data_IF_332999263340
#
_entry.id   IF_332999263340
#
_cell.length_a   1.000
_cell.length_b   1.000
_cell.length_c   1.000
_cell.angle_alpha   90.00
_cell.angle_beta   90.00
_cell.angle_gamma   90.00
#
_symmetry.space_group_name_H-M   'P 1'
#
loop_
_entity.id
_entity.type
_entity.pdbx_description
1 polymer ?
#
# COMPACT_ATOMS: atom_id res chain seq x y z
N UNK A 1 63.30 -11.59 17.43
CA UNK A 1 62.44 -10.91 15.97
C UNK A 1 61.49 -11.52 15.23
N UNK A 2 60.41 -10.63 14.95
CA UNK A 2 59.20 -11.27 14.17
C UNK A 2 59.23 -12.05 12.38
N UNK A 3 58.63 -12.39 12.21
CA UNK A 3 57.77 -12.56 10.98
C UNK A 3 57.36 -14.23 10.64
N UNK A 4 56.22 -14.25 10.72
CA UNK A 4 55.02 -13.79 10.09
C UNK A 4 54.27 -14.86 8.81
N UNK A 5 53.13 -15.53 9.45
CA UNK A 5 52.33 -16.61 8.84
C UNK A 5 51.63 -16.22 8.07
N UNK A 6 51.85 -16.57 6.49
CA UNK A 6 50.73 -16.23 5.29
C UNK A 6 49.93 -17.62 5.14
N UNK A 7 49.03 -17.50 5.70
CA UNK A 7 47.77 -19.18 5.05
C UNK A 7 46.81 -18.29 4.21
N UNK A 8 46.64 -18.74 2.95
CA UNK A 8 45.61 -18.50 1.71
C UNK A 8 44.15 -19.47 2.46
N UNK A 9 43.24 -19.13 2.48
CA UNK A 9 42.35 -19.99 2.57
C UNK A 9 41.26 -19.77 1.32
N UNK A 10 40.87 -20.24 0.15
CA UNK A 10 40.16 -20.79 -0.39
C UNK A 10 38.79 -20.79 -0.14
N UNK A 11 37.71 -20.24 -0.16
CA UNK A 11 36.22 -20.34 0.14
C UNK A 11 35.49 -20.90 -0.69
N UNK A 12 34.99 -21.77 -1.03
CA UNK A 12 34.14 -22.36 -1.92
C UNK A 12 32.78 -21.35 -1.67
N UNK A 13 32.01 -20.57 -2.18
CA UNK A 13 30.76 -20.29 -2.44
C UNK A 13 29.97 -21.21 -2.81
N UNK A 14 29.29 -21.83 -2.10
CA UNK A 14 28.08 -23.48 -2.66
C UNK A 14 26.89 -22.40 -2.91
N UNK A 15 26.04 -22.25 -3.71
CA UNK A 15 25.00 -22.12 -4.50
C UNK A 15 23.50 -22.70 -3.69
N UNK A 16 23.13 -22.13 -2.84
CA UNK A 16 21.90 -22.92 -2.58
C UNK A 16 20.58 -22.13 -3.16
N UNK A 17 20.16 -22.72 -4.56
CA UNK A 17 18.57 -22.39 -4.99
C UNK A 17 17.65 -23.39 -3.78
N UNK A 18 16.70 -22.12 -3.37
CA UNK A 18 15.21 -22.64 -3.05
C UNK A 18 14.27 -21.95 -3.77
N UNK A 19 13.81 -23.01 -4.32
CA UNK A 19 12.65 -22.37 -5.23
C UNK A 19 11.20 -22.72 -4.29
N UNK A 20 11.04 -21.41 -4.02
CA UNK A 20 9.69 -21.38 -3.45
C UNK A 20 8.26 -20.46 -4.48
N UNK A 21 8.98 -20.60 -5.56
CA UNK A 21 7.55 -19.74 -6.50
C UNK A 21 6.43 -20.43 -7.10
N UNK A 22 5.52 -21.01 -6.57
CA UNK A 22 4.49 -20.99 -6.86
C UNK A 22 2.78 -20.62 -6.68
N UNK A 23 3.08 -20.73 -5.25
CA UNK A 23 1.45 -19.64 -4.75
C UNK A 23 1.64 -17.91 -5.22
N UNK A 24 2.76 -17.57 -4.74
CA UNK A 24 2.88 -15.82 -5.36
C UNK A 24 2.15 -15.32 -6.47
N UNK A 25 2.44 -16.00 -7.45
CA UNK A 25 1.99 -15.36 -8.80
C UNK A 25 0.33 -15.47 -9.19
N UNK A 26 -0.14 -16.31 -7.95
CA UNK A 26 -2.22 -16.52 -8.66
C UNK A 26 -2.01 -14.97 -7.69
N UNK A 27 -2.40 -14.88 -6.18
CA UNK A 27 -2.61 -13.56 -5.60
C UNK A 27 -2.63 -12.03 -6.37
N UNK A 28 -1.40 -12.15 -7.27
CA UNK A 28 -1.02 -10.87 -8.25
C UNK A 28 -2.06 -10.63 -8.90
N UNK A 29 -2.00 -11.56 -9.95
CA UNK A 29 -2.95 -11.64 -11.16
C UNK A 29 -4.36 -11.44 -11.19
N UNK A 30 -4.97 -12.45 -9.70
CA UNK A 30 -5.96 -12.02 -9.47
C UNK A 30 -6.72 -10.43 -9.36
N UNK A 31 -5.95 -9.84 -8.51
CA UNK A 31 -6.38 -8.28 -8.14
C UNK A 31 -5.81 -7.37 -9.43
N UNK A 32 -4.72 -7.98 -10.02
CA UNK A 32 -4.40 -7.52 -11.57
C UNK A 32 -5.52 -7.09 -12.41
N UNK A 33 -6.04 -8.57 -12.93
CA UNK A 33 -7.28 -9.00 -13.75
C UNK A 33 -8.97 -8.23 -13.18
N UNK A 34 -9.34 -7.67 -11.72
CA UNK A 34 -9.73 -7.43 -11.53
C UNK A 34 -9.88 -5.95 -11.26
N UNK A 35 -8.55 -5.01 -11.21
CA UNK A 35 -8.10 -3.13 -11.83
C UNK A 35 -8.65 -3.24 -13.46
N UNK A 36 -7.81 -4.52 -14.30
CA UNK A 36 -7.91 -4.15 -15.75
C UNK A 36 -9.51 -4.25 -16.24
N UNK A 37 -9.88 -4.91 -15.39
CA UNK A 37 -11.38 -5.30 -16.30
C UNK A 37 -12.46 -4.15 -16.11
N UNK A 38 -11.91 -2.79 -15.49
CA UNK A 38 -12.84 -1.34 -15.54
C UNK A 38 -12.35 -0.84 -16.70
N UNK A 39 -11.64 -1.09 -17.72
CA UNK A 39 -11.15 -0.23 -19.03
C UNK A 39 -11.60 -1.42 -20.09
N UNK A 40 -12.47 -0.45 -20.44
CA UNK A 40 -13.43 -0.97 -21.67
C UNK A 40 -14.59 -2.57 -21.71
N UNK A 41 -15.95 -1.73 -21.40
CA UNK A 41 -16.96 -2.38 -22.31
C UNK A 41 -18.51 -1.70 -21.50
N UNK A 42 -18.75 -0.49 -22.00
CA UNK A 42 -19.75 -0.07 -22.44
C UNK A 42 -20.55 -0.23 -23.31
N UNK A 43 -21.42 -1.56 -23.79
CA UNK A 43 -21.49 -2.04 -24.86
C UNK A 43 -23.60 -2.37 -24.53
N UNK A 44 -24.27 -1.23 -25.24
CA UNK A 44 -25.52 -1.24 -24.65
C UNK A 44 -26.57 -2.42 -25.52
N UNK A 45 -27.02 -3.14 -24.36
CA UNK A 45 -27.84 -4.42 -25.34
C UNK A 45 -29.34 -4.57 -24.24
N UNK A 46 -30.00 -3.98 -24.82
CA UNK A 46 -31.45 -3.80 -24.74
C UNK A 46 -32.22 -5.30 -24.63
N UNK A 47 -32.50 -5.77 -24.09
CA UNK A 47 -34.12 -6.61 -23.75
C UNK A 47 -34.40 -7.86 -24.53
N UNK A 48 -34.45 -9.13 -23.23
CA UNK A 48 -35.63 -9.66 -23.41
C UNK A 48 -35.64 -11.10 -22.16
N UNK A 49 -36.47 -10.66 -21.31
CA UNK A 49 -37.42 -11.33 -20.36
C UNK A 49 -36.48 -12.53 -19.32
N UNK A 50 -36.57 -11.95 -17.95
CA UNK A 50 -35.70 -12.59 -16.84
C UNK A 50 -36.76 -12.69 -15.24
N UNK A 51 -36.70 -12.99 -14.34
CA UNK A 51 -37.71 -12.48 -13.47
C UNK A 51 -37.05 -11.69 -12.83
N UNK A 52 -38.35 -10.47 -11.71
CA UNK A 52 -38.37 -9.68 -10.98
C UNK A 52 -37.17 -9.31 -10.30
N UNK A 53 -35.80 -8.56 -11.72
CA UNK A 53 -34.36 -8.28 -10.75
C UNK A 53 -35.07 -7.38 -9.63
N UNK A 54 -34.43 -7.75 -8.76
CA UNK A 54 -34.44 -7.41 -6.84
C UNK A 54 -33.24 -6.43 -7.72
N UNK A 55 -33.71 -4.83 -7.69
CA UNK A 55 -32.55 -4.03 -7.66
C UNK A 55 -31.52 -4.43 -6.41
N UNK A 56 -30.44 -4.80 -6.31
CA UNK A 56 -29.42 -5.01 -5.37
C UNK A 56 -29.32 -3.09 -4.82
N UNK A 57 -29.90 -3.39 -3.18
CA UNK A 57 -29.68 -2.31 -3.10
C UNK A 57 -28.20 -1.91 -2.49
N UNK A 58 -27.86 -0.78 -2.92
CA UNK A 58 -26.59 -0.37 -2.61
C UNK A 58 -26.28 0.71 -1.27
N UNK A 59 -25.66 0.52 -0.87
CA UNK A 59 -24.87 1.61 0.42
C UNK A 59 -24.29 2.48 0.22
N UNK A 60 -24.58 3.06 1.18
CA UNK A 60 -23.64 4.68 0.84
C UNK A 60 -22.42 5.04 2.18
N UNK A 61 -21.95 5.51 2.02
CA UNK A 61 -20.84 5.70 3.30
C UNK A 61 -21.50 6.81 4.28
N UNK A 62 -21.11 5.97 5.22
CA UNK A 62 -21.81 6.90 6.71
C UNK A 62 -21.28 8.10 6.68
N UNK A 63 -21.74 9.55 7.26
CA UNK A 63 -21.74 10.80 7.44
C UNK A 63 -20.58 10.35 8.89
N UNK A 64 -19.44 10.55 9.05
CA UNK A 64 -18.39 10.66 10.17
C UNK A 64 -17.31 11.25 10.13
N UNK A 65 -16.94 12.18 11.17
CA UNK A 65 -15.21 12.90 10.80
C UNK A 65 -14.02 11.93 10.76
N UNK A 66 -14.18 10.80 11.18
CA UNK A 66 -12.85 9.97 11.00
C UNK A 66 -12.65 9.30 9.12
N UNK A 67 -14.12 9.40 8.74
CA UNK A 67 -14.12 8.59 7.57
C UNK A 67 -13.97 9.82 6.13
N UNK A 68 -13.21 9.68 5.58
CA UNK A 68 -12.88 10.20 4.05
C UNK A 68 -14.48 9.76 2.72
N UNK A 69 -14.39 10.74 2.53
CA UNK A 69 -15.21 10.26 0.99
C UNK A 69 -14.52 10.35 -0.40
N UNK A 70 -13.84 8.95 -0.59
CA UNK A 70 -13.76 9.16 -2.09
C UNK A 70 -13.93 9.27 -3.26
N UNK A 71 -13.78 10.70 -4.18
CA UNK A 71 -14.77 10.80 -5.40
C UNK A 71 -15.24 9.50 -6.27
N UNK A 72 -16.41 9.74 -6.64
CA UNK A 72 -16.71 8.71 -7.48
C UNK A 72 -17.97 8.75 -7.78
N UNK A 73 -19.02 7.82 -8.97
CA UNK A 73 -19.78 7.76 -9.04
C UNK A 73 -20.56 7.18 -8.28
N UNK A 74 -20.56 5.42 -8.60
CA UNK A 74 -20.99 4.20 -8.09
C UNK A 74 -20.17 3.72 -6.32
N UNK A 75 -19.23 4.32 -6.46
CA UNK A 75 -18.75 4.11 -4.73
C UNK A 75 -19.35 4.91 -3.53
N UNK A 76 -20.10 5.53 -3.83
CA UNK A 76 -20.85 6.11 -2.76
C UNK A 76 -20.04 6.84 -1.71
N UNK A 77 -18.62 7.29 -2.11
CA UNK A 77 -18.12 7.79 -1.06
C UNK A 77 -16.78 6.57 -0.34
N UNK A 78 -17.28 5.16 -0.54
CA UNK A 78 -16.30 4.18 -0.43
C UNK A 78 -15.17 3.99 -0.87
N UNK A 79 -14.19 3.68 -0.54
CA UNK A 79 -12.45 3.67 -0.69
C UNK A 79 -12.87 2.68 -1.80
N UNK A 80 -13.09 2.53 -3.14
CA UNK A 80 -13.01 1.87 -4.30
C UNK A 80 -12.81 2.73 -5.33
N UNK A 81 -12.61 1.43 -6.93
CA UNK A 81 -12.95 2.89 -7.54
C UNK A 81 -14.29 3.73 -8.29
N UNK A 82 -14.24 4.08 -8.71
CA UNK A 82 -15.16 5.39 -8.90
C UNK A 82 -16.74 4.44 -9.73
N UNK A 83 -16.40 3.52 -10.35
CA UNK A 83 -17.45 2.75 -11.24
C UNK A 83 -17.83 1.42 -10.28
N UNK A 84 -17.27 1.49 -9.15
CA UNK A 84 -17.78 0.34 -8.30
C UNK A 84 -18.52 0.42 -7.78
N UNK A 85 -19.94 -0.62 -7.59
CA UNK A 85 -21.17 -0.52 -6.29
C UNK A 85 -20.87 -0.91 -5.33
N UNK A 86 -21.17 -0.22 -4.13
CA UNK A 86 -20.88 -1.21 -2.85
C UNK A 86 -22.60 -1.79 -2.87
N UNK A 87 -22.59 -2.89 -3.50
CA UNK A 87 -23.68 -3.68 -3.50
C UNK A 87 -24.31 -4.34 -1.91
N UNK A 88 -25.42 -5.19 -2.07
CA UNK A 88 -25.84 -5.83 -0.83
C UNK A 88 -25.33 -7.01 -1.15
N UNK A 89 -24.82 -7.23 -0.08
CA UNK A 89 -24.02 -8.71 0.27
C UNK A 89 -22.63 -8.96 0.26
N UNK A 90 -21.69 -7.49 0.42
CA UNK A 90 -20.59 -7.32 0.00
C UNK A 90 -19.87 -6.27 0.91
N UNK A 91 -18.37 -6.41 1.41
CA UNK A 91 -17.89 -5.67 1.92
C UNK A 91 -17.44 -4.20 1.36
N UNK A 92 -17.15 -3.69 1.92
CA UNK A 92 -16.78 -1.98 1.40
C UNK A 92 -16.29 -1.34 2.34
N UNK A 93 -14.58 -1.37 1.34
CA UNK A 93 -13.68 -0.53 2.48
C UNK A 93 -13.62 0.93 2.50
N UNK A 94 -13.19 1.11 3.47
CA UNK A 94 -13.49 2.74 3.83
C UNK A 94 -12.28 3.60 3.58
N UNK A 95 -12.29 4.92 3.53
CA UNK A 95 -10.74 5.81 3.79
C UNK A 95 -10.69 6.11 5.14
N UNK A 96 -9.98 6.52 5.93
CA UNK A 96 -10.01 7.13 7.35
C UNK A 96 -9.38 8.14 6.74
N UNK A 97 -9.17 9.28 7.58
CA UNK A 97 -8.57 10.99 7.17
C UNK A 97 -7.03 10.48 8.04
N UNK A 98 -6.56 11.45 7.59
CA UNK A 98 -4.83 11.28 7.59
C UNK A 98 -4.29 11.03 8.73
N UNK A 99 -3.42 10.03 8.69
CA UNK A 99 -2.79 9.27 9.67
C UNK A 99 -3.50 8.21 10.87
N UNK A 100 -4.77 7.46 10.78
CA UNK A 100 -5.75 6.79 10.50
C UNK A 100 -5.57 6.00 9.86
N UNK A 101 -5.97 4.29 10.12
CA UNK A 101 -6.10 3.00 9.54
C UNK A 101 -7.70 2.72 9.56
N UNK A 102 -8.22 1.98 8.91
CA UNK A 102 -9.31 1.35 8.81
C UNK A 102 -9.74 0.49 9.84
N UNK A 103 -10.59 0.13 10.84
CA UNK A 103 -10.74 -0.70 11.78
C UNK A 103 -12.13 -1.40 11.48
N UNK A 104 -12.61 -2.15 10.77
CA UNK A 104 -13.73 -2.70 10.08
C UNK A 104 -13.39 -3.57 8.86
N UNK A 105 -13.64 -4.92 8.94
CA UNK A 105 -13.05 -5.68 7.97
C UNK A 105 -13.81 -7.06 8.04
N UNK A 106 -14.13 -7.89 7.45
CA UNK A 106 -14.64 -9.31 7.44
C UNK A 106 -13.85 -9.86 8.29
N UNK A 107 -14.67 -10.48 9.58
CA UNK A 107 -13.78 -11.16 11.08
C UNK A 107 -13.48 -12.64 10.45
N UNK A 108 -11.71 -12.51 11.06
CA UNK A 108 -10.89 -13.45 10.80
C UNK A 108 -10.29 -13.58 8.73
N UNK A 109 -10.55 -12.52 8.54
CA UNK A 109 -10.24 -12.51 7.00
C UNK A 109 -8.86 -12.35 7.02
N UNK A 110 -7.73 -12.68 5.86
CA UNK A 110 -6.31 -12.99 5.83
C UNK A 110 -5.75 -12.14 4.75
N UNK A 111 -4.78 -12.06 4.44
CA UNK A 111 -4.25 -11.29 3.72
C UNK A 111 -4.19 -12.71 2.57
N UNK A 112 -4.94 -13.45 1.95
CA UNK A 112 -5.49 -14.07 0.86
C UNK A 112 -6.35 -14.13 0.37
N UNK A 113 -6.55 -13.69 -1.10
CA UNK A 113 -7.32 -13.42 -1.92
C UNK A 113 -8.41 -15.00 -2.24
N UNK A 114 -9.70 -14.73 -1.82
CA UNK A 114 -10.63 -13.16 -2.29
C UNK A 114 -10.74 -12.37 -0.38
N UNK A 115 -10.36 -13.26 0.35
CA UNK A 115 -10.53 -12.94 1.83
C UNK A 115 -9.81 -11.52 1.78
N UNK A 116 -8.80 -11.16 1.58
CA UNK A 116 -7.93 -10.20 1.15
C UNK A 116 -8.66 -8.54 0.46
N UNK A 117 -9.82 -8.68 -0.10
CA UNK A 117 -10.57 -7.97 -0.61
C UNK A 117 -11.42 -7.13 0.12
N UNK A 118 -11.98 -8.21 1.55
CA UNK A 118 -13.26 -7.73 2.45
C UNK A 118 -12.81 -6.93 3.88
N UNK A 119 -12.68 -5.43 3.38
CA UNK A 119 -12.34 -4.41 3.99
C UNK A 119 -13.70 -3.90 4.22
N UNK A 120 -13.64 -3.01 5.09
CA UNK A 120 -14.49 -1.85 5.98
C UNK A 120 -16.16 -2.49 6.09
N UNK A 121 -16.89 -1.68 5.51
CA UNK A 121 -18.39 -1.98 6.03
C UNK A 121 -19.30 -3.03 5.14
N UNK A 122 -19.83 -3.60 6.25
CA UNK A 122 -20.78 -4.60 5.21
C UNK A 122 -21.84 -4.35 4.96
N UNK A 123 -22.61 -4.81 3.73
CA UNK A 123 -23.63 -3.79 3.13
C UNK A 123 -24.75 -4.90 3.12
N UNK A 124 -25.66 -4.57 4.44
CA UNK A 124 -26.51 -5.44 4.28
C UNK A 124 -28.22 -4.91 4.06
N UNK A 125 -28.67 -4.95 3.26
CA UNK A 125 -30.09 -4.52 2.57
C UNK A 125 -30.20 -3.25 2.00
N UNK A 126 -28.83 -3.14 1.93
CA UNK A 126 -28.28 -1.17 1.64
C UNK A 126 -28.18 -0.43 2.80
N UNK A 127 -28.12 -1.09 3.89
CA UNK A 127 -27.26 -0.25 5.16
C UNK A 127 -26.36 -0.80 5.42
N UNK A 128 -24.92 -0.22 5.32
CA UNK A 128 -23.27 0.11 5.47
C UNK A 128 -23.52 -0.22 6.86
N UNK A 129 -23.05 -1.93 7.88
CA UNK A 129 -22.85 -2.39 9.14
C UNK A 129 -21.64 -2.17 9.31
N UNK A 130 -21.42 -2.04 10.32
CA UNK A 130 -19.67 -2.31 10.95
C UNK A 130 -19.55 -3.79 11.32
N UNK A 131 -18.64 -4.65 10.64
CA UNK A 131 -18.65 -5.82 11.61
C UNK A 131 -18.38 -6.28 12.69
N UNK A 132 -17.15 -5.16 13.19
CA UNK A 132 -16.73 -4.70 14.80
C UNK A 132 -17.88 -3.59 15.28
N UNK A 133 -18.83 -4.16 15.90
CA UNK A 133 -20.37 -3.40 16.50
C UNK A 133 -19.11 -2.55 17.44
N UNK A 134 -18.66 -2.66 18.48
CA UNK A 134 -18.06 -1.72 19.28
C UNK A 134 -16.83 -1.20 18.88
N UNK A 135 -16.04 -1.39 17.51
CA UNK A 135 -14.89 -0.91 17.55
C UNK A 135 -15.34 0.44 16.53
N UNK A 136 -14.60 1.51 16.58
CA UNK A 136 -14.41 2.59 15.26
C UNK A 136 -14.37 2.37 14.30
N UNK A 137 -14.88 3.28 13.26
CA UNK A 137 -15.01 3.24 12.41
C UNK A 137 -12.94 3.22 11.56
N UNK A 138 -12.43 3.63 12.46
CA UNK A 138 -10.90 4.66 12.20
C UNK A 138 -10.34 3.82 13.49
N UNK A 139 -8.69 3.41 13.56
CA UNK A 139 -8.12 4.24 14.77
C UNK A 139 -6.75 4.70 14.33
N UNK A 140 -6.13 5.50 14.99
CA UNK A 140 -4.54 5.68 14.79
C UNK A 140 -3.60 5.18 14.46
N UNK A 141 -3.04 5.27 13.82
CA UNK A 141 -1.73 4.73 13.80
C UNK A 141 -0.41 4.90 14.73
N UNK A 142 0.27 4.68 14.61
CA UNK A 142 1.28 4.69 15.55
C UNK A 142 1.85 6.12 16.01
N UNK A 143 1.57 6.88 14.62
CA UNK A 143 2.21 7.94 14.76
C UNK A 143 3.71 8.35 14.59
N UNK A 144 4.41 7.64 13.96
CA UNK A 144 5.66 7.71 14.05
C UNK A 144 6.33 8.36 12.81
N UNK A 145 5.42 8.85 11.67
CA UNK A 145 6.04 8.91 9.98
C UNK A 145 5.06 10.25 10.00
N UNK A 146 5.77 11.02 9.33
CA UNK A 146 5.43 12.35 8.93
C UNK A 146 5.24 12.27 7.75
N UNK A 147 4.67 12.68 6.54
CA UNK A 147 5.18 13.78 5.30
C UNK A 147 5.30 15.14 5.30
N UNK A 148 6.48 15.17 5.15
CA UNK A 148 6.89 16.79 4.67
C UNK A 148 6.95 17.68 3.46
N UNK A 149 6.24 18.85 3.04
CA UNK A 149 6.33 19.19 1.69
C UNK A 149 6.98 20.21 2.26
N UNK A 150 8.47 20.49 0.74
CA UNK A 150 8.94 21.71 0.86
C UNK A 150 9.33 21.83 -0.34
N UNK A 151 8.19 21.39 -1.31
CA UNK A 151 8.15 21.72 -2.83
C UNK A 151 7.39 23.01 -3.14
N UNK A 152 6.71 23.70 -2.00
CA UNK A 152 5.43 24.74 -1.79
C UNK A 152 4.07 24.37 -2.89
N UNK A 153 4.02 23.48 -3.43
CA UNK A 153 2.71 23.28 -4.26
C UNK A 153 2.03 21.36 -3.29
N UNK A 154 0.65 22.37 -3.52
CA UNK A 154 0.65 20.44 -2.93
C UNK A 154 0.66 19.35 -3.08
N UNK A 155 1.23 18.55 -2.28
CA UNK A 155 1.55 16.84 -2.75
C UNK A 155 0.59 15.79 -2.53
N UNK A 156 -0.04 14.91 -3.10
CA UNK A 156 -1.14 14.54 -2.36
C UNK A 156 0.27 12.93 -2.04
N UNK A 157 -0.32 12.25 -0.88
CA UNK A 157 0.04 10.68 -0.55
C UNK A 157 -1.25 10.34 -1.05
N UNK A 158 -1.31 9.05 -1.72
CA UNK A 158 -2.16 8.37 -1.49
C UNK A 158 -2.39 6.96 -1.61
N UNK A 159 -3.37 6.73 -0.10
CA UNK A 159 -2.65 5.11 0.60
C UNK A 159 -3.65 4.24 -0.44
N UNK A 160 -2.97 3.37 -0.52
CA UNK A 160 -3.49 1.59 -0.87
C UNK A 160 -4.71 0.67 0.30
N UNK A 161 -5.82 0.80 -0.32
CA UNK A 161 -7.06 0.18 -0.04
C UNK A 161 -6.50 -1.11 0.86
N UNK A 162 -6.10 -1.54 2.15
CA UNK A 162 -6.16 -2.72 2.22
C UNK A 162 -6.26 -3.07 3.84
N UNK A 163 -7.67 -3.74 3.92
CA UNK A 163 -8.20 -4.96 3.51
C UNK A 163 -8.87 -4.24 2.19
N UNK A 164 -8.76 -4.82 0.80
CA UNK A 164 -9.57 -4.45 0.00
C UNK A 164 -8.89 -4.46 -1.38
N UNK A 165 -9.03 -3.69 -2.49
CA UNK A 165 -8.92 -4.20 -3.72
C UNK A 165 -7.50 -3.66 -4.28
N UNK A 166 -6.52 -3.52 -2.49
CA UNK A 166 -5.40 -2.68 -2.97
C UNK A 166 -5.00 -0.80 -3.91
N UNK A 167 -6.42 -0.26 -4.60
CA UNK A 167 -6.28 0.54 -5.20
C UNK A 167 -5.57 1.93 -4.24
N UNK A 168 -5.24 2.99 -4.92
CA UNK A 168 -4.40 3.82 -4.10
C UNK A 168 -5.31 5.14 -4.37
N UNK A 169 -6.70 5.00 -3.73
CA UNK A 169 -7.91 6.20 -3.33
C UNK A 169 -7.65 6.24 -2.06
N UNK A 170 -7.09 6.42 -1.15
CA UNK A 170 -7.33 6.87 -0.02
C UNK A 170 -6.61 8.06 0.01
N UNK A 171 -7.16 9.48 -0.09
CA UNK A 171 -6.59 10.71 -0.04
C UNK A 171 -5.62 11.50 0.89
N UNK A 172 -4.55 11.48 1.03
CA UNK A 172 -4.12 12.51 2.11
C UNK A 172 -3.20 13.70 1.01
N UNK A 173 -3.81 15.14 1.13
CA UNK A 173 -3.15 16.58 0.44
C UNK A 173 -2.01 16.63 1.73
N UNK A 174 -1.04 17.24 1.66
CA UNK A 174 0.15 17.62 1.84
C UNK A 174 0.78 18.99 1.42
N UNK A 175 0.23 19.76 2.35
CA UNK A 175 0.82 21.75 2.13
C UNK A 175 2.30 21.44 2.74
N UNK A 176 2.00 20.93 4.02
CA UNK A 176 3.70 21.32 4.99
C UNK A 176 3.92 20.18 5.79
N UNK A 177 3.44 19.86 6.63
CA UNK A 177 3.71 18.44 7.39
C UNK A 177 2.39 17.40 7.71
N UNK A 178 2.20 16.74 7.63
CA UNK A 178 0.51 15.90 7.77
C UNK A 178 1.41 14.35 8.25
N UNK A 179 0.79 14.27 9.14
CA UNK A 179 1.01 12.45 9.83
C UNK A 179 0.38 11.97 8.80
N UNK A 180 1.05 10.83 8.48
CA UNK A 180 0.48 9.38 7.16
C UNK A 180 0.25 8.44 8.23
N UNK A 181 -0.77 7.55 7.75
CA UNK A 181 -1.29 6.06 9.18
C UNK A 181 0.37 5.17 8.50
N UNK A 182 0.54 4.54 9.82
CA UNK A 182 1.66 3.94 10.49
C UNK A 182 0.68 2.63 10.75
N UNK A 183 0.50 1.70 10.32
CA UNK A 183 -0.07 0.65 11.23
C UNK A 183 0.84 -0.23 12.06
N UNK A 184 0.45 -0.55 13.21
CA UNK A 184 1.17 -1.50 14.22
C UNK A 184 0.84 -2.79 14.32
N UNK A 185 1.56 -3.61 15.20
CA UNK A 185 0.86 -5.00 14.95
C UNK A 185 -0.54 -5.95 14.94
N UNK A 186 -1.06 -4.75 15.84
CA UNK A 186 -2.78 -5.00 15.75
C UNK A 186 -3.43 -4.62 14.71
N UNK A 187 -3.35 -3.77 13.78
CA UNK A 187 -3.79 -4.14 11.89
C UNK A 187 -4.09 -5.52 11.24
N UNK A 188 -4.86 -5.20 10.74
CA UNK A 188 -5.08 -6.56 9.81
C UNK A 188 -4.20 -7.22 9.25
N UNK A 189 -4.35 -8.08 9.94
CA UNK A 189 -3.28 -9.28 9.58
C UNK A 189 -1.48 -8.96 9.16
N UNK A 190 -1.65 -7.84 10.29
CA UNK A 190 -0.27 -7.35 10.57
C UNK A 190 0.73 -6.54 9.66
N UNK A 191 -0.69 -6.03 8.69
CA UNK A 191 -0.02 -5.48 7.17
C UNK A 191 0.76 -4.08 7.44
N UNK A 192 1.19 -3.76 5.90
CA UNK A 192 1.78 -2.45 6.34
C UNK A 192 0.76 -0.80 5.60
N UNK A 193 1.20 0.08 6.17
CA UNK A 193 0.51 0.91 4.61
C UNK A 193 1.76 1.15 3.99
N UNK A 194 0.49 1.35 2.56
CA UNK A 194 1.42 1.61 0.87
C UNK A 194 1.25 2.77 0.71
N UNK A 195 1.77 4.29 -0.14
CA UNK A 195 1.73 5.38 -0.65
C UNK A 195 2.28 5.44 -1.98
N UNK A 196 1.58 6.45 -2.60
CA UNK A 196 1.98 6.53 -3.90
C UNK A 196 2.12 8.09 -3.71
N UNK A 197 3.16 8.59 -4.53
CA UNK A 197 3.27 10.23 -3.53
C UNK A 197 3.17 10.44 -5.69
N UNK A 198 2.35 11.63 -5.76
CA UNK A 198 2.37 12.73 -6.70
C UNK A 198 3.34 13.56 -7.15
N UNK A 199 3.29 14.54 -8.33
CA UNK A 199 4.45 15.41 -8.30
C UNK A 199 3.45 16.50 -7.43
N UNK A 200 4.67 18.00 -7.21
CA UNK A 200 4.07 19.14 -6.38
C UNK A 200 3.27 19.69 -7.68
N UNK A 201 1.89 20.36 -7.25
CA UNK A 201 0.90 20.49 -7.46
C UNK A 201 -0.63 19.44 -8.28
N UNK A 202 -0.41 18.72 -7.97
CA UNK A 202 -1.04 17.09 -7.89
C UNK A 202 -1.79 16.90 -6.31
N UNK A 203 -3.32 17.54 -6.35
CA UNK A 203 -4.04 17.30 -5.23
C UNK A 203 -4.84 15.66 -5.25
N UNK A 204 -4.76 15.50 -4.31
CA UNK A 204 -5.65 14.24 -3.80
C UNK A 204 -6.65 13.84 -4.60
N UNK A 205 -7.61 14.68 -4.71
CA UNK A 205 -8.45 15.05 -5.67
C UNK A 205 -8.20 14.41 -7.28
N UNK A 206 -7.11 14.45 -7.58
CA UNK A 206 -6.83 14.51 -8.95
C UNK A 206 -5.69 13.01 -9.54
N UNK A 207 -4.73 13.11 -7.89
CA UNK A 207 -3.77 12.05 -7.69
C UNK A 207 -4.09 10.86 -7.54
N UNK A 208 -5.05 10.69 -6.58
CA UNK A 208 -5.76 9.46 -5.78
C UNK A 208 -6.67 8.82 -6.66
N UNK A 209 -6.06 8.35 -8.15
CA UNK A 209 -7.16 7.69 -9.27
C UNK A 209 -6.60 7.26 -9.90
N UNK A 210 -6.67 5.87 -10.58
CA UNK A 210 -6.63 5.18 -11.24
C UNK A 210 -6.10 6.10 -12.40
N UNK A 211 -4.69 6.37 -12.93
CA UNK A 211 -4.37 7.28 -14.04
C UNK A 211 -4.16 6.47 -15.07
N UNK A 212 -3.25 7.11 -16.33
CA UNK A 212 -3.10 6.56 -17.40
C UNK A 212 -1.41 6.76 -18.03
N UNK A 213 -0.91 6.11 -18.31
CA UNK A 213 0.25 5.43 -18.87
C UNK A 213 1.22 6.62 -19.06
N UNK A 214 0.48 8.15 -19.47
CA UNK A 214 1.38 8.98 -20.00
C UNK A 214 1.66 9.91 -19.40
N UNK A 215 0.71 10.15 -17.95
CA UNK A 215 0.46 10.96 -16.79
C UNK A 215 1.62 10.54 -15.41
N UNK A 216 2.05 11.23 -15.01
CA UNK A 216 2.81 10.94 -13.68
C UNK A 216 2.05 10.99 -12.54
N UNK A 217 1.02 9.87 -12.46
CA UNK A 217 -0.06 9.98 -11.16
C UNK A 217 -0.71 8.93 -11.12
N UNK A 218 -1.62 9.19 -9.69
CA UNK A 218 -1.78 8.08 -9.24
C UNK A 218 -0.67 6.21 -9.39
N UNK A 219 -1.32 5.62 -9.61
CA UNK A 219 -0.37 3.99 -10.09
C UNK A 219 0.47 4.37 -11.09
N UNK A 220 0.85 5.79 -11.66
CA UNK A 220 1.85 6.18 -12.64
C UNK A 220 2.95 7.29 -11.81
N UNK A 221 2.83 7.32 -10.66
CA UNK A 221 3.54 8.63 -10.32
C UNK A 221 5.01 7.94 -9.79
N UNK A 222 5.73 9.33 -9.52
CA UNK A 222 6.74 8.02 -9.10
C UNK A 222 7.64 7.08 -8.09
N UNK A 223 7.10 7.83 -7.27
CA UNK A 223 7.89 7.52 -5.96
C UNK A 223 6.40 6.57 -5.29
N UNK A 224 6.75 5.55 -4.73
CA UNK A 224 6.22 5.21 -3.75
C UNK A 224 6.89 4.88 -2.31
N UNK A 225 5.99 5.08 -1.08
CA UNK A 225 6.38 4.82 0.60
C UNK A 225 5.86 3.53 1.08
N UNK A 226 6.21 3.08 1.81
CA UNK A 226 5.51 2.26 3.17
C UNK A 226 5.81 2.49 4.44
N UNK A 227 4.88 2.21 5.84
CA UNK A 227 5.55 1.93 6.69
C UNK A 227 4.67 0.85 7.73
N UNK A 228 5.39 0.47 8.20
CA UNK A 228 4.95 -0.36 9.58
C UNK A 228 5.69 -0.13 10.86
N UNK A 229 4.62 -0.21 12.14
CA UNK A 229 5.25 -0.51 13.44
C UNK A 229 5.32 -2.31 14.08
N UNK A 230 6.20 -2.60 14.54
CA UNK A 230 6.42 -4.06 14.16
C UNK A 230 6.36 -4.36 16.07
N UNK A 231 6.17 -5.55 16.55
CA UNK A 231 6.46 -5.56 18.22
C UNK A 231 7.17 -5.28 18.86
N UNK A 232 8.36 -4.96 18.34
CA UNK A 232 9.46 -4.14 19.50
C UNK A 232 9.26 -3.07 19.70
N UNK A 233 8.52 -2.36 18.78
CA UNK A 233 8.52 -0.85 18.37
C UNK A 233 9.15 -0.30 17.77
N UNK A 234 9.78 -1.00 16.94
CA UNK A 234 10.46 -0.26 15.85
C UNK A 234 9.49 -0.21 14.72
N UNK A 235 9.88 0.93 13.63
CA UNK A 235 8.94 1.00 12.46
C UNK A 235 9.78 1.17 11.62
N UNK A 236 9.86 0.70 10.09
CA UNK A 236 10.00 0.45 9.22
C UNK A 236 10.21 1.10 8.12
N UNK A 237 10.56 2.12 7.66
CA UNK A 237 10.38 3.41 6.75
C UNK A 237 10.85 2.79 5.53
N UNK A 238 9.94 2.76 4.13
CA UNK A 238 10.54 2.58 2.77
C UNK A 238 10.03 3.69 2.06
N UNK A 239 11.01 4.46 0.96
CA UNK A 239 10.66 5.04 -0.23
C UNK A 239 11.30 3.94 -1.08
N UNK A 240 10.84 4.20 -2.24
CA UNK A 240 11.06 3.53 -3.40
C UNK A 240 10.87 4.24 -4.85
N UNK A 241 11.30 4.10 -6.11
CA UNK A 241 11.10 4.22 -7.23
C UNK A 241 9.38 3.51 -7.54
N UNK A 242 8.32 3.80 -8.50
CA UNK A 242 7.40 3.23 -8.84
C UNK A 242 7.76 2.15 -9.88
N UNK A 243 7.93 0.89 -10.06
CA UNK A 243 7.87 0.26 -10.82
C UNK A 243 7.35 0.55 -12.05
N UNK A 244 5.84 1.06 -12.29
CA UNK A 244 5.35 1.18 -13.03
C UNK A 244 6.08 2.46 -13.90
N UNK A 245 6.49 3.08 -12.92
CA UNK A 245 7.34 4.80 -13.73
C UNK A 245 8.22 4.28 -14.24
N UNK A 246 9.38 3.58 -13.42
CA UNK A 246 10.57 3.19 -14.07
C UNK A 246 10.64 1.85 -14.92
N UNK A 247 9.62 1.42 -15.14
CA UNK A 247 9.61 0.39 -16.72
C UNK A 247 8.80 0.86 -16.83
N UNK A 248 7.59 1.72 -16.84
CA UNK A 248 7.00 2.27 -18.43
C UNK A 248 7.54 3.32 -19.27
N UNK A 249 6.72 3.56 -20.15
CA UNK A 249 7.13 4.68 -21.06
C UNK A 249 7.03 6.22 -20.33
N UNK A 250 6.94 6.45 -18.99
CA UNK A 250 7.50 7.70 -18.27
C UNK A 250 9.10 7.18 -17.88
N UNK A 251 9.66 6.91 -17.76
CA UNK A 251 11.06 6.52 -17.41
C UNK A 251 11.74 7.54 -18.28
N UNK A 252 11.42 8.25 -19.04
CA UNK A 252 12.15 9.55 -19.64
C UNK A 252 11.98 10.26 -19.18
N UNK A 253 11.11 10.58 -18.37
CA UNK A 253 10.05 11.90 -17.96
C UNK A 253 11.03 12.14 -16.52
N UNK A 254 11.89 12.62 -16.52
CA UNK A 254 12.70 12.97 -15.18
C UNK A 254 11.91 13.94 -14.16
N UNK A 255 11.91 13.37 -12.93
CA UNK A 255 11.15 14.37 -11.92
C UNK A 255 11.69 15.42 -12.09
N UNK A 256 10.71 16.32 -11.43
CA UNK A 256 11.33 17.88 -10.98
C UNK A 256 11.78 17.66 -9.03
N UNK A 257 11.52 16.80 -8.69
CA UNK A 257 11.37 16.70 -7.19
C UNK A 257 11.77 15.24 -6.79
N UNK A 258 11.98 15.34 -5.57
CA UNK A 258 12.81 14.06 -5.00
C UNK A 258 12.11 14.13 -3.70
N UNK A 259 12.24 12.64 -2.85
CA UNK A 259 11.93 12.09 -1.50
C UNK A 259 12.60 11.66 -0.94
N UNK A 260 13.25 11.86 0.40
CA UNK A 260 14.13 11.19 1.47
C UNK A 260 13.61 11.21 2.90
N UNK A 261 14.33 10.23 3.50
CA UNK A 261 13.97 10.16 4.92
C UNK A 261 14.88 11.05 5.58
N UNK A 262 14.22 11.51 6.83
CA UNK A 262 14.81 12.34 7.66
C UNK A 262 14.38 12.27 9.18
N UNK A 263 15.23 11.99 10.18
CA UNK A 263 14.73 11.63 11.53
C UNK A 263 15.51 12.74 12.45
N UNK A 264 14.39 13.63 12.44
CA UNK A 264 14.73 14.75 13.13
C UNK A 264 15.31 14.40 14.73
N UNK A 265 15.16 13.57 15.10
CA UNK A 265 15.76 13.20 16.91
C UNK A 265 16.70 12.08 16.51
N UNK A 266 17.46 11.96 15.46
CA UNK A 266 18.70 11.28 14.59
C UNK A 266 18.01 9.54 15.34
N UNK A 267 19.16 8.50 15.13
CA UNK A 267 18.54 7.47 15.75
C UNK A 267 18.08 6.25 15.21
N UNK A 268 18.05 6.47 13.90
CA UNK A 268 17.40 6.06 12.56
C UNK A 268 18.49 5.31 12.25
N UNK A 269 18.43 3.85 12.06
CA UNK A 269 19.92 2.97 10.97
C UNK A 269 19.01 3.01 9.41
N UNK A 270 20.25 2.97 8.76
CA UNK A 270 20.08 2.94 7.17
C UNK A 270 19.96 4.21 6.83
N UNK A 271 19.98 5.36 7.72
CA UNK A 271 20.59 6.69 6.48
C UNK A 271 21.52 6.82 5.73
N UNK A 272 22.27 7.71 5.02
CA UNK A 272 20.93 8.32 4.06
C UNK A 272 20.18 7.59 3.85
N UNK A 273 18.54 8.00 3.07
CA UNK A 273 17.53 7.15 2.13
C UNK A 273 17.09 8.41 1.44
N UNK A 274 17.97 8.59 0.23
CA UNK A 274 17.04 9.58 -0.25
C UNK A 274 16.91 9.21 -1.98
N UNK A 275 16.07 9.94 -3.04
CA UNK A 275 15.76 9.25 -4.08
C UNK A 275 15.83 10.87 -4.76
N UNK A 276 17.08 11.04 -5.21
CA UNK A 276 17.13 12.62 -6.05
C UNK A 276 17.49 12.33 -7.45
N UNK A 277 16.09 12.61 -8.61
CA UNK A 277 16.32 12.28 -9.87
C UNK A 277 17.71 13.52 -10.67
N UNK A 278 17.67 14.54 -9.83
CA UNK A 278 18.72 15.24 -10.37
C UNK A 278 20.03 14.62 -10.09
N UNK A 279 20.20 14.42 -9.17
CA UNK A 279 21.84 13.35 -8.44
C UNK A 279 22.05 12.18 -9.14
N UNK A 280 20.90 11.19 -9.14
CA UNK A 280 21.10 9.93 -9.17
C UNK A 280 20.48 9.20 -10.33
N UNK A 281 19.77 10.20 -11.07
CA UNK A 281 18.84 9.92 -12.26
C UNK A 281 17.55 9.05 -11.81
N UNK A 282 17.03 8.59 -13.17
CA UNK A 282 15.50 8.44 -12.95
C UNK A 282 16.10 6.28 -12.78
N UNK A 283 15.63 6.03 -11.43
CA UNK A 283 15.86 4.72 -10.83
C UNK A 283 17.15 4.48 -9.93
N UNK A 284 17.42 5.80 -9.88
CA UNK A 284 18.65 6.17 -8.67
C UNK A 284 18.49 5.74 -7.56
N UNK A 285 18.75 5.41 -6.39
CA UNK A 285 18.78 5.82 -4.85
C UNK A 285 20.45 5.41 -4.11
N UNK A 286 20.06 6.87 -3.27
CA UNK A 286 21.21 7.01 -2.57
C UNK A 286 20.71 6.83 -1.38
N UNK A 287 21.23 5.37 -1.46
CA UNK A 287 21.42 4.78 0.46
C UNK A 287 22.54 3.54 0.68
N UNK A 288 23.25 3.69 2.14
CA UNK A 288 23.98 1.97 2.09
C UNK A 288 23.10 1.17 2.37
N UNK A 289 21.95 0.73 2.71
CA UNK A 289 21.05 0.10 3.13
C UNK A 289 20.15 -0.11 1.15
N UNK A 290 20.59 0.46 0.33
CA UNK A 290 19.69 -0.18 -1.31
C UNK A 290 19.41 -1.40 -1.54
N UNK A 291 18.75 -1.79 -1.84
CA UNK A 291 17.99 -2.82 -2.50
C UNK A 291 17.12 -2.68 -3.83
N UNK A 292 17.34 -3.52 -4.79
CA UNK A 292 16.39 -3.91 -6.07
C UNK A 292 15.05 -4.23 -5.80
N UNK A 293 14.10 -3.76 -6.04
CA UNK A 293 12.62 -4.53 -5.39
C UNK A 293 11.69 -4.93 -6.92
N UNK A 294 10.69 -5.15 -6.61
CA UNK A 294 9.59 -5.66 -7.57
C UNK A 294 9.96 -4.61 -9.17
N UNK A 295 9.74 -5.45 -10.08
CA UNK A 295 9.98 -4.44 -11.61
C UNK A 295 11.04 -3.45 -11.41
N UNK A 296 12.47 -4.30 -11.09
CA UNK A 296 13.47 -3.66 -11.01
C UNK A 296 14.13 -2.12 -10.62
N UNK A 297 12.87 -1.70 -9.41
CA UNK A 297 12.80 -0.58 -9.17
C UNK A 297 13.64 -0.55 -7.46
N UNK A 298 14.45 0.28 -7.78
CA UNK A 298 15.52 0.34 -6.32
C UNK A 298 14.36 1.60 -5.28
N UNK A 299 15.40 0.75 -4.24
CA UNK A 299 14.25 0.89 -2.82
C UNK A 299 15.56 1.38 -1.55
N UNK A 300 14.92 2.16 -0.49
CA UNK A 300 15.85 1.69 0.82
C UNK A 300 15.31 1.83 1.77
N UNK A 301 15.53 1.29 2.61
CA UNK A 301 14.60 1.33 4.32
C UNK A 301 15.13 2.24 5.58
N UNK A 302 14.56 2.58 6.12
CA UNK A 302 15.19 3.10 7.46
C UNK A 302 14.13 2.40 8.22
N UNK A 303 15.20 1.75 9.63
CA UNK A 303 14.62 1.56 10.84
C UNK A 303 14.73 2.83 12.10
N UNK A 304 13.17 3.00 12.28
CA UNK A 304 13.25 4.02 13.15
C UNK A 304 12.94 3.52 14.49
N UNK A 305 13.76 3.23 15.76
CA UNK A 305 13.89 2.89 16.97
C UNK A 305 12.75 2.97 17.88
N UNK A 306 12.05 2.20 18.66
CA UNK A 306 10.99 2.29 19.45
C UNK A 306 10.93 3.93 20.01
N UNK A 307 9.75 4.49 19.78
CA UNK A 307 9.60 6.07 20.45
C UNK A 307 10.51 7.50 19.65
N UNK A 308 11.13 6.39 18.45
CA UNK A 308 11.32 7.54 17.60
C UNK A 308 10.29 8.21 16.91
N UNK A 309 10.64 9.16 15.58
CA UNK A 309 10.64 9.63 14.50
C UNK A 309 11.03 9.65 13.45
N UNK A 310 10.34 9.53 11.79
CA UNK A 310 10.92 10.40 10.92
C UNK A 310 10.02 10.84 10.03
N UNK A 311 10.03 11.98 9.18
CA UNK A 311 10.11 12.34 8.26
C UNK A 311 9.93 12.19 6.97
N UNK A 312 9.51 11.39 5.86
CA UNK A 312 9.43 11.36 4.33
C UNK A 312 8.83 13.27 4.13
N UNK A 313 10.16 13.63 3.59
CA UNK A 313 10.49 14.84 2.99
C UNK A 313 10.57 14.87 1.06
N UNK A 314 9.64 15.38 1.07
CA UNK A 314 9.45 15.69 -0.56
C UNK A 314 9.92 17.47 -0.46
N UNK A 315 11.01 16.78 -1.64
CA UNK A 315 11.45 18.36 -2.09
C UNK A 315 11.67 18.48 -3.37
N UNK A 316 12.01 20.05 -3.90
CA UNK A 316 12.37 20.42 -5.47
C UNK A 316 13.87 20.02 -5.45
N UNK A 317 14.23 19.20 -6.78
CA UNK A 317 15.35 18.87 -7.23
C UNK A 317 16.12 20.07 -7.74
N UNK A 318 15.72 21.53 -8.40
CA UNK A 318 16.68 22.72 -8.35
C UNK A 318 16.76 22.95 -7.25
N UNK A 319 16.56 22.95 -5.81
CA UNK A 319 17.14 23.48 -4.73
C UNK A 319 16.22 24.29 -3.99
N UNK A 320 14.95 24.70 -4.46
CA UNK A 320 14.38 25.90 -4.41
C UNK A 320 12.86 25.47 -3.30
N UNK A 321 13.17 25.90 -2.13
CA UNK A 321 12.15 25.54 -1.12
C UNK A 321 11.07 26.69 -1.32
N UNK A 322 9.87 26.35 -1.12
CA UNK A 322 8.77 26.84 -1.05
C UNK A 322 8.08 27.29 0.04
N UNK A 323 7.88 28.52 0.23
CA UNK A 323 7.45 29.44 1.04
C UNK A 323 6.56 29.13 1.80
N UNK A 324 6.18 29.55 3.32
CA UNK A 324 5.20 29.04 4.05
C UNK A 324 3.88 29.66 2.98
N UNK A 325 3.44 28.55 2.83
CA UNK A 325 1.90 28.39 1.82
C UNK A 325 1.18 30.02 2.93
N UNK A 326 1.03 31.01 2.50
CA UNK A 326 -0.50 31.81 2.37
C UNK A 326 -1.16 31.79 1.73
N UNK A 327 -2.41 30.86 2.20
CA UNK A 327 -3.87 30.82 2.14
C UNK A 327 -4.01 32.29 1.92
N UNK A 328 -4.35 33.07 1.10
CA UNK A 328 -5.38 34.13 0.67
C UNK A 328 -6.33 32.87 0.30
N UNK A 329 -6.78 32.69 0.53
CA UNK A 329 -8.55 31.91 0.96
C UNK A 329 -9.06 32.92 1.02
N UNK A 330 -9.70 33.89 -0.11
CA UNK A 330 -11.25 34.86 0.24
C UNK A 330 -12.17 33.65 0.77
N UNK A 331 -12.65 34.32 1.69
CA UNK A 331 -13.47 33.47 2.11
C UNK A 331 -14.70 33.69 1.79
N UNK A 332 -15.89 31.94 1.60
CA UNK A 332 -16.98 31.76 1.10
C UNK A 332 -17.92 32.57 1.12
N UNK A 333 -18.81 33.18 0.15
CA UNK A 333 -19.47 34.63 0.01
C UNK A 333 -20.75 33.51 0.65
N UNK A 334 -20.98 33.99 1.95
CA UNK A 334 -21.95 33.11 2.50
C UNK A 334 -23.09 33.96 2.00
N UNK A 335 -23.97 33.38 1.17
CA UNK A 335 -25.70 34.02 1.20
C UNK A 335 -26.32 33.55 2.00
N UNK A 336 -26.46 34.79 3.53
CA UNK A 336 -27.17 34.40 4.37
C UNK A 336 -28.50 35.50 4.04
N UNK A 337 -29.80 34.69 3.59
CA UNK A 337 -31.02 35.17 4.18
C UNK A 337 -31.20 35.54 5.42
N UNK A 338 -31.77 37.34 5.03
CA UNK A 338 -31.74 37.95 6.60
C UNK A 338 -33.18 37.40 7.11
N UNK A 339 -33.98 36.92 8.24
CA UNK A 339 -35.48 37.08 8.89
C UNK A 339 -34.81 38.57 9.49
N UNK A 340 -36.23 39.22 9.75
CA UNK A 340 -36.99 40.08 10.00
C UNK A 340 -36.66 40.52 11.50
N UNK A 341 -36.50 40.92 12.35
CA UNK A 341 -36.69 40.87 14.10
C UNK A 341 -38.28 41.04 14.52
N UNK A 342 -38.44 40.35 15.34
CA UNK A 342 -40.00 41.00 16.08
C UNK A 342 -39.67 41.55 17.75
N UNK A 343 -40.93 42.35 18.41
CA UNK A 343 -40.44 43.31 18.53
C UNK A 343 -40.22 42.93 20.48
N UNK A 344 -39.55 43.99 20.86
CA UNK A 344 -39.31 44.53 22.00
C UNK A 344 -40.38 43.82 23.38
N UNK A 345 -39.89 43.24 24.42
CA UNK A 345 -40.91 43.32 25.89
C UNK A 345 -39.62 43.66 26.49
N UNK A 346 -39.86 44.50 28.01
CA UNK A 346 -38.85 44.48 28.77
C UNK A 346 -39.53 43.83 30.08
N UNK A 347 -38.76 42.93 30.46
CA UNK A 347 -39.27 42.79 32.23
C UNK A 347 -38.00 42.87 33.13
N UNK A 348 -37.68 43.10 33.96
CA UNK A 348 -36.36 43.46 34.83
C UNK A 348 -36.43 42.16 35.83
N UNK A 349 -34.89 42.85 36.73
CA UNK A 349 -34.75 42.20 37.73
C UNK A 349 -34.28 40.82 37.71
N UNK A 350 -32.90 40.36 37.99
CA UNK A 350 -31.71 40.72 39.48
C UNK A 350 -30.83 39.90 40.14
N UNK A 351 -29.76 40.24 40.25
CA UNK A 351 -28.41 40.34 40.69
C UNK A 351 -28.10 38.78 41.34
N UNK A 352 -26.83 38.08 41.30
CA UNK A 352 -25.91 37.91 42.17
C UNK A 352 -24.16 37.68 41.28
N UNK A 353 -23.69 37.84 42.33
CA UNK A 353 -21.95 38.11 42.06
C UNK A 353 -21.50 36.75 42.89
N UNK A 354 -20.33 36.71 42.33
CA UNK A 354 -18.40 35.85 43.05
C UNK A 354 -18.38 34.67 42.76
N UNK A 355 -17.34 35.18 41.61
CA UNK A 355 -15.69 35.55 42.21
C UNK A 355 -15.46 34.50 43.62
N UNK A 356 -14.32 34.03 42.84
CA UNK A 356 -12.91 34.11 43.18
C UNK A 356 -12.25 32.26 42.97
N UNK A 357 -10.87 32.83 42.67
CA UNK A 357 -10.36 31.90 42.64
C UNK A 357 -8.85 31.78 43.61
N UNK A 358 -8.13 30.53 43.70
CA UNK A 358 -6.77 30.63 43.82
C UNK A 358 -6.06 29.29 43.46
N UNK A 359 -4.98 29.14 42.93
CA UNK A 359 -3.56 29.57 42.92
C UNK A 359 -2.86 28.10 43.18
N UNK A 360 -1.71 27.83 42.91
CA UNK A 360 -1.02 26.96 42.99
C UNK A 360 -0.08 26.73 44.64
N UNK A 361 0.50 25.13 44.54
CA UNK A 361 2.09 24.98 44.85
C UNK A 361 2.15 23.73 45.29
N UNK A 362 3.15 23.51 44.55
CA UNK A 362 3.93 21.83 44.60
C UNK A 362 4.64 21.66 45.88
N UNK A 363 4.81 20.21 46.17
CA UNK A 363 5.85 19.59 46.80
C UNK A 363 6.04 18.42 46.51
N UNK A 364 7.06 17.33 46.09
CA UNK A 364 7.85 16.68 45.82
C UNK A 364 7.87 15.88 47.22
N UNK A 365 7.85 14.19 47.12
CA UNK A 365 7.93 13.19 47.92
C UNK A 365 8.96 12.35 47.22
N UNK A 366 9.92 11.83 47.37
CA UNK A 366 11.04 10.73 47.51
C UNK A 366 10.94 9.62 48.53
N UNK A 367 11.18 8.68 48.20
CA UNK A 367 11.71 8.09 49.20
C UNK A 367 11.63 6.39 48.59
N UNK A 368 13.22 6.26 48.74
CA UNK A 368 13.62 4.62 47.98
C UNK A 368 13.47 3.70 49.05
N UNK A 369 14.06 2.59 48.33
CA UNK A 369 14.15 1.20 49.59
C UNK A 369 14.94 0.44 48.18
N UNK A 370 16.46 0.18 48.42
CA UNK A 370 17.46 -1.08 48.09
C UNK A 370 17.44 -1.80 47.48
N UNK A 371 18.44 -2.00 46.75
CA UNK A 371 19.85 -2.89 45.90
C UNK A 371 19.25 -4.67 46.13
N UNK A 372 19.38 -4.99 45.33
CA UNK A 372 19.63 -6.43 45.50
C UNK A 372 20.29 -7.06 43.48
N UNK A 373 21.85 -7.15 43.19
CA UNK A 373 22.09 -7.64 42.80
C UNK A 373 23.91 -8.74 42.77
N UNK A 374 24.27 -9.13 42.18
CA UNK A 374 23.65 -10.21 40.87
C UNK A 374 23.67 -11.79 40.57
N UNK A 375 23.34 -11.88 39.68
CA UNK A 375 23.83 -13.56 39.51
C UNK A 375 23.95 -13.63 38.08
N UNK A 376 24.69 -14.06 37.40
CA UNK A 376 25.48 -14.36 36.02
C UNK A 376 24.54 -15.65 35.46
N UNK A 377 23.92 -15.42 34.53
CA UNK A 377 24.05 -16.89 33.47
C UNK A 377 23.40 -16.46 31.88
N UNK A 378 24.80 -16.65 30.94
CA UNK A 378 24.51 -16.61 29.94
C UNK A 378 24.22 -17.81 29.19
N UNK A 379 23.17 -17.12 28.05
CA UNK A 379 22.57 -18.59 26.81
C UNK A 379 22.44 -17.43 25.64
N UNK A 380 23.39 -17.79 24.57
CA UNK A 380 23.00 -17.88 23.32
C UNK A 380 22.73 -16.82 22.46
N UNK A 381 22.87 -16.12 21.26
CA UNK A 381 22.61 -15.28 20.60
C UNK A 381 22.13 -16.47 19.82
N UNK A 382 20.78 -16.39 19.17
CA UNK A 382 19.99 -16.78 18.05
C UNK A 382 20.30 -15.85 17.13
N UNK A 383 20.41 -15.92 15.99
CA UNK A 383 19.78 -15.00 15.11
C UNK A 383 18.58 -15.24 14.26
N UNK A 384 17.87 -14.56 14.42
CA UNK A 384 16.73 -15.16 14.23
C UNK A 384 16.16 -13.85 13.15
N UNK A 385 16.55 -14.57 11.39
CA UNK A 385 16.96 -14.17 10.64
C UNK A 385 15.10 -13.27 10.23
N UNK A 386 15.18 -12.03 10.87
CA UNK A 386 13.80 -11.42 10.48
C UNK A 386 13.54 -11.00 8.93
N UNK A 387 12.17 -11.59 8.53
CA UNK A 387 12.01 -11.43 7.18
C UNK A 387 11.15 -9.59 7.80
N UNK A 388 11.60 -8.94 6.96
CA UNK A 388 11.67 -7.54 7.05
C UNK A 388 9.75 -7.77 6.63
N UNK A 389 9.07 -6.73 6.73
CA UNK A 389 7.65 -6.38 6.50
C UNK A 389 7.44 -6.78 5.03
N UNK A 390 6.50 -7.69 4.44
CA UNK A 390 5.85 -7.73 3.03
C UNK A 390 5.77 -6.28 2.41
N UNK A 391 6.25 -5.43 1.58
CA UNK A 391 5.77 -4.13 0.69
C UNK A 391 5.69 -5.04 -0.77
N UNK A 392 4.58 -4.90 -0.61
CA UNK A 392 3.50 -5.90 -1.59
C UNK A 392 3.90 -4.50 -3.00
N UNK A 393 4.31 -4.39 -3.95
CA UNK A 393 3.97 -3.58 -5.43
C UNK A 393 3.49 -4.12 -6.29
N UNK A 394 2.65 -3.88 -7.14
CA UNK A 394 2.04 -4.06 -8.40
C UNK A 394 3.20 -4.14 -9.16
N UNK A 395 3.14 -4.94 -10.14
CA UNK A 395 4.15 -4.86 -11.41
C UNK A 395 3.50 -5.51 -12.55
N UNK A 396 2.51 -4.84 -13.39
CA UNK A 396 2.17 -5.75 -14.76
C UNK A 396 2.79 -5.84 -15.77
N UNK A 397 3.46 -6.59 -16.06
CA UNK A 397 3.67 -7.46 -17.48
C UNK A 397 3.30 -7.42 -18.72
N UNK A 398 3.82 -6.18 -19.30
CA UNK A 398 3.42 -6.35 -21.24
C UNK A 398 4.24 -7.20 -21.93
N UNK A 399 3.62 -8.62 -22.34
CA UNK A 399 4.42 -9.39 -22.93
C UNK A 399 4.64 -8.65 -24.82
N UNK A 400 5.17 -8.13 -25.24
CA UNK A 400 5.62 -7.63 -26.65
C UNK A 400 5.48 -9.01 -27.46
N UNK A 401 4.64 -9.12 -28.21
CA UNK A 401 4.05 -10.21 -29.53
C UNK A 401 4.80 -9.47 -30.33
N UNK A 402 5.61 -9.50 -30.95
CA UNK A 402 6.03 -9.19 -32.57
C UNK A 402 5.06 -9.57 -33.41
N UNK A 403 4.71 -8.04 -33.63
CA UNK A 403 4.18 -8.14 -35.34
C UNK A 403 5.25 -7.78 -36.42
N UNK A 404 5.20 -8.99 -36.98
CA UNK A 404 5.94 -9.09 -38.45
C UNK A 404 5.22 -8.40 -39.45
N UNK A 405 5.86 -7.67 -39.92
CA UNK A 405 5.69 -6.75 -40.96
C UNK A 405 4.98 -7.28 -42.03
N UNK A 406 4.14 -7.01 -43.20
CA UNK A 406 3.36 -7.94 -43.84
C UNK A 406 4.54 -6.76 -45.40
N UNK A 407 5.23 -7.47 -46.60
CA UNK A 407 5.64 -7.67 -47.26
C UNK A 407 5.22 -7.83 -48.45
N UNK A 408 4.65 -7.05 -49.66
CA UNK A 408 4.62 -7.50 -50.56
C UNK A 408 5.03 -8.69 -51.64
N UNK A 409 4.26 -9.75 -52.55
CA UNK A 409 4.20 -10.32 -53.56
C UNK A 409 4.90 -10.08 -54.85
N UNK A 410 6.21 -10.78 -55.33
CA UNK A 410 6.80 -10.60 -56.57
C UNK A 410 6.77 -12.55 -57.10
N UNK A 411 6.49 -12.50 -58.28
CA UNK A 411 6.88 -13.73 -58.61
C UNK A 411 7.56 -13.82 -60.35
N UNK A 412 8.23 -14.79 -60.46
CA UNK A 412 8.89 -15.60 -61.71
C UNK A 412 9.35 -17.18 -61.51
N UNK A 413 8.66 -18.18 -62.00
CA UNK A 413 9.05 -18.96 -63.23
C UNK A 413 10.10 -19.77 -63.27
N UNK A 414 9.25 -21.16 -63.52
CA UNK A 414 10.07 -22.36 -64.43
C UNK A 414 10.84 -22.97 -63.96
N UNK A 415 11.45 -24.28 -64.32
CA UNK A 415 11.64 -25.63 -64.25
C UNK A 415 12.26 -26.42 -63.92
N UNK A 416 12.35 -27.88 -64.37
CA UNK A 416 11.80 -29.08 -64.03
C UNK A 416 12.02 -30.36 -63.01
N UNK A 417 11.20 -31.38 -62.12
CA UNK A 417 11.34 -32.72 -62.08
C UNK A 417 12.46 -33.34 -62.17
N UNK A 418 12.37 -34.91 -61.83
CA UNK A 418 11.34 -35.40 -61.26
C UNK A 418 11.74 -36.53 -59.92
N UNK A 419 10.62 -37.34 -59.24
CA UNK A 419 10.68 -38.72 -58.82
C UNK A 419 10.08 -38.83 -57.47
N UNK A 420 8.88 -39.27 -57.49
CA UNK A 420 8.27 -40.33 -56.99
C UNK A 420 8.31 -41.60 -55.88
N UNK A 421 7.61 -41.73 -55.00
CA UNK A 421 6.34 -42.24 -55.03
C UNK A 421 5.06 -42.35 -54.00
N UNK A 422 4.25 -42.35 -54.08
CA UNK A 422 3.18 -42.88 -53.01
C UNK A 422 3.09 -43.89 -52.96
N UNK A 423 1.74 -44.15 -52.14
CA UNK A 423 0.98 -43.94 -51.08
C UNK A 423 0.51 -45.41 -50.13
N UNK A 424 0.41 -45.34 -49.00
CA UNK A 424 -1.20 -46.05 -48.81
C UNK A 424 -1.33 -46.48 -46.69
N UNK A 425 -3.00 -45.95 -47.00
CA UNK A 425 -3.49 -45.73 -45.62
C UNK A 425 -3.69 -47.39 -44.87
N UNK A 426 -4.43 -46.74 -43.92
CA UNK A 426 -5.39 -47.70 -43.23
C UNK A 426 -5.23 -47.81 -41.56
N UNK A 427 -6.17 -47.43 -40.45
CA UNK A 427 -7.88 -46.80 -40.62
C UNK A 427 -8.36 -46.92 -39.43
N UNK A 428 -9.00 -46.38 -38.55
CA UNK A 428 -10.79 -46.51 -37.42
C UNK A 428 -10.01 -47.04 -35.83
N UNK A 429 -10.88 -46.44 -35.39
CA UNK A 429 -11.48 -46.96 -33.89
C UNK A 429 -11.66 -46.69 -32.82
N UNK A 430 -11.66 -46.59 -31.70
CA UNK A 430 -12.94 -46.03 -30.98
C UNK A 430 -13.23 -46.58 -29.35
N UNK A 431 -13.57 -45.95 -28.15
CA UNK A 431 -14.33 -46.27 -27.43
C UNK A 431 -13.58 -47.38 -26.28
N UNK A 432 -13.36 -46.87 -25.12
CA UNK A 432 -14.77 -46.14 -24.23
C UNK A 432 -14.91 -46.50 -22.84
N UNK A 433 -14.44 -45.44 -21.77
CA UNK A 433 -15.31 -46.30 -20.74
C UNK A 433 -14.30 -46.75 -19.23
N UNK A 434 -14.76 -46.34 -18.04
CA UNK A 434 -14.87 -47.12 -17.18
C UNK A 434 -13.59 -47.07 -16.05
N UNK A 435 -13.39 -46.75 -15.08
CA UNK A 435 -14.33 -46.57 -13.91
C UNK A 435 -13.30 -46.42 -12.16
N UNK A 436 -13.79 -46.32 -11.60
CA UNK A 436 -13.43 -46.10 -9.94
C UNK A 436 -12.27 -45.75 -8.79
N UNK A 437 -12.37 -44.89 -8.36
CA UNK A 437 -11.79 -45.50 -6.51
C UNK A 437 -11.22 -45.63 -6.06
N UNK A 438 -10.16 -44.86 -4.94
CA UNK A 438 -9.72 -45.62 -4.07
C UNK A 438 -8.43 -44.12 -3.36
N UNK A 439 -8.88 -43.89 -2.41
CA UNK A 439 -8.42 -43.43 -1.39
C UNK A 439 -7.15 -43.71 -1.05
N UNK A 440 -6.49 -42.78 0.09
CA UNK A 440 -5.50 -42.78 1.28
C UNK A 440 -5.09 -41.39 1.59
N UNK A 441 -5.39 -40.77 2.56
CA UNK A 441 -4.42 -39.59 3.51
C UNK A 441 -3.75 -41.01 4.32
N UNK A 442 -2.36 -40.46 4.69
CA UNK A 442 -1.71 -40.15 6.40
C UNK A 442 -0.31 -40.23 5.92
N UNK A 443 0.27 -39.00 6.54
CA UNK A 443 1.64 -38.67 6.93
C UNK A 443 2.25 -39.77 8.11
N UNK A 444 3.73 -39.70 7.64
CA UNK A 444 4.35 -40.40 8.53
C UNK A 444 5.12 -39.45 9.52
N UNK A 445 4.89 -39.68 10.80
CA UNK A 445 5.84 -39.66 12.17
C UNK A 445 6.70 -40.83 12.62
N UNK A 446 7.89 -40.23 12.96
CA UNK A 446 8.66 -40.94 13.76
C UNK A 446 10.22 -41.01 13.37
N UNK A 447 11.32 -40.83 13.42
CA UNK A 447 12.60 -41.39 14.26
C UNK A 447 13.56 -40.09 14.59
N UNK A 448 13.22 -40.34 16.14
CA UNK A 448 14.77 -39.92 16.25
C UNK A 448 15.51 -40.52 17.36
N UNK A 449 16.67 -40.56 17.55
CA UNK A 449 17.66 -40.89 18.90
C UNK A 449 18.85 -41.71 17.91
N UNK A 450 20.21 -41.58 18.68
CA UNK A 450 21.24 -41.99 18.97
C UNK A 450 22.19 -41.18 18.03
N UNK A 451 23.34 -40.12 18.29
CA UNK A 451 24.84 -40.54 18.70
C UNK A 451 25.04 -39.46 19.67
N UNK A 452 25.29 -40.21 20.85
CA UNK A 452 25.93 -39.55 21.72
C UNK A 452 26.95 -40.57 22.19
N UNK A 453 28.60 -40.55 21.92
CA UNK A 453 29.31 -41.26 22.84
C UNK A 453 30.55 -41.35 21.70
N UNK A 454 31.30 -40.35 21.92
CA UNK A 454 32.99 -40.57 22.39
C UNK A 454 33.68 -39.63 21.78
N UNK A 455 34.74 -38.70 23.07
CA UNK A 455 35.83 -37.84 22.54
C UNK A 455 35.62 -36.60 22.78
#
# INVERSE_FOLDING_TARGET
MRFATLQAVFGSASLFLSAASASIHGHRHAHEQYGKRHTILAEDLIDTATPSIEKRSTCSLPDHPDLVYVPGAKNNGFAMASDVACLDGKYCPIACVAGKVMAQWQPDSKYVYPQSMNGGLYCNKGVAEKPFPDAPYCVDGTGTVQAVNKCGKVVSFCQTVLPGDEAMVIPTDVMGTTTIAVPGISYWDKTAAHYYINPPGVSASKGCVWGVESEPIGNWSPYVAGANTVANGDTYVKIAWNPMFVGGPLKKNKPSFGVKIECPGGGCNGLPCSIDPASDGVGGVSSPVKATGVGDADFCVVTVPKGGSANIVVFNTDGSEGGPATTSVAPPRTTTTKPKPPPTTSSSSSSSSSTIAPTTTSAAISWSSSAAAPSSSSSSSTTDVFQGGVFHENSTHTDDTHSSSHGTITVPTLSPSPDAAAPVSTTSKNEGAADQSGTAIAGLIVALVAAAALY
#
